data_IF_117342851819
#
_entry.id   IF_117342851819
#
_cell.length_a   1.000
_cell.length_b   1.000
_cell.length_c   1.000
_cell.angle_alpha   90.00
_cell.angle_beta   90.00
_cell.angle_gamma   90.00
#
_symmetry.space_group_name_H-M   'P 1'
#
loop_
_entity.id
_entity.type
_entity.pdbx_description
1 polymer ?
#
# COMPACT_ATOMS: atom_id res chain seq x y z
N UNK A 1 -13.26 2.49 -13.03
CA UNK A 1 -12.90 1.10 -13.08
C UNK A 1 -13.69 0.24 -12.73
N UNK A 2 -13.61 -1.17 -12.82
CA UNK A 2 -15.12 -2.05 -12.23
C UNK A 2 -14.15 -3.16 -11.85
N UNK A 3 -13.12 -3.35 -11.20
CA UNK A 3 -12.47 -3.95 -10.68
C UNK A 3 -11.24 -4.24 -9.61
N UNK A 4 -11.28 -2.66 -9.41
CA UNK A 4 -10.25 -2.45 -7.86
C UNK A 4 -11.10 -3.15 -6.39
N UNK A 5 -9.91 -3.08 -5.20
CA UNK A 5 -10.34 -3.71 -4.54
C UNK A 5 -11.02 -2.09 -3.44
N UNK A 6 -11.81 -2.73 -2.46
CA UNK A 6 -12.38 -1.80 -1.52
C UNK A 6 -11.58 -1.74 -0.22
N UNK A 7 -11.42 -1.04 0.39
CA UNK A 7 -10.31 -0.63 1.59
C UNK A 7 -11.12 0.55 2.79
N UNK A 8 -11.02 0.05 3.88
CA UNK A 8 -11.55 0.79 5.18
C UNK A 8 -10.52 1.34 5.55
N UNK A 9 -10.28 2.99 5.65
CA UNK A 9 -9.43 3.90 6.06
C UNK A 9 -10.33 4.95 7.01
N UNK A 10 -9.93 5.63 8.17
CA UNK A 10 -10.37 6.54 8.68
C UNK A 10 -12.20 6.67 9.03
N UNK A 11 -12.52 5.32 9.02
CA UNK A 11 -14.53 5.26 9.08
C UNK A 11 -14.64 5.59 7.72
N UNK A 12 -14.16 5.35 6.70
CA UNK A 12 -14.64 5.71 5.24
C UNK A 12 -14.07 4.35 4.52
N UNK A 13 -15.21 3.88 3.70
CA UNK A 13 -14.62 2.63 2.52
C UNK A 13 -14.77 3.16 1.09
N UNK A 14 -13.38 3.32 1.11
CA UNK A 14 -12.94 3.65 -0.55
C UNK A 14 -13.10 3.05 -1.47
N UNK A 15 -13.45 3.35 -2.83
CA UNK A 15 -13.85 2.12 -3.66
C UNK A 15 -12.99 1.92 -4.61
N UNK A 16 -12.52 0.67 -5.72
CA UNK A 16 -12.27 0.92 -6.84
C UNK A 16 -10.85 1.07 -6.49
N UNK A 17 -10.78 0.80 -5.29
CA UNK A 17 -8.97 0.90 -4.81
C UNK A 17 -8.05 0.19 -5.59
N UNK A 18 -6.88 0.30 -6.04
CA UNK A 18 -5.29 -0.18 -6.23
C UNK A 18 -4.05 0.10 -6.06
N UNK A 19 -3.45 -0.12 -6.25
CA UNK A 19 -1.56 0.14 -5.81
C UNK A 19 -0.84 0.77 -6.55
N UNK A 20 -0.23 1.90 -6.52
CA UNK A 20 0.84 1.91 -7.70
C UNK A 20 2.11 1.49 -6.70
N UNK A 21 3.29 1.09 -7.53
CA UNK A 21 4.62 0.47 -7.06
C UNK A 21 5.57 2.10 -7.78
N UNK A 22 6.34 2.70 -7.14
CA UNK A 22 7.43 3.70 -7.25
C UNK A 22 8.74 3.17 -6.61
N UNK A 23 9.69 4.27 -6.47
CA UNK A 23 10.43 4.41 -5.50
C UNK A 23 10.74 5.97 -5.02
N UNK A 24 11.50 5.51 -3.83
CA UNK A 24 11.83 6.79 -3.10
C UNK A 24 13.28 6.95 -3.72
N UNK A 25 13.81 8.07 -3.31
CA UNK A 25 15.45 9.13 -3.82
C UNK A 25 16.16 8.26 -3.49
N UNK A 26 16.24 7.56 -2.19
CA UNK A 26 17.16 6.59 -1.43
C UNK A 26 17.20 4.68 -2.19
N UNK A 27 16.24 4.93 -3.85
CA UNK A 27 16.18 3.35 -4.24
C UNK A 27 14.95 2.00 -3.62
N UNK A 28 14.37 2.75 -2.12
CA UNK A 28 13.39 1.49 -1.77
C UNK A 28 12.03 1.67 -2.32
N UNK A 29 11.75 0.42 -2.22
CA UNK A 29 10.46 0.21 -2.99
C UNK A 29 9.14 1.43 -2.17
N UNK A 30 8.15 2.78 -2.87
CA UNK A 30 7.24 2.79 -2.26
C UNK A 30 6.10 2.36 -2.56
N UNK A 31 5.08 2.14 -1.85
CA UNK A 31 3.73 1.26 -2.21
C UNK A 31 2.79 2.73 -1.95
N UNK A 32 1.51 3.00 -2.90
CA UNK A 32 0.74 4.28 -2.27
C UNK A 32 -0.45 3.90 -2.98
N UNK A 33 -1.37 3.92 -2.05
CA UNK A 33 -2.93 3.41 -2.49
C UNK A 33 -3.88 4.78 -3.19
N UNK A 34 -4.11 4.28 -4.45
CA UNK A 34 -4.76 5.24 -4.67
C UNK A 34 -6.58 4.52 -5.23
N UNK A 35 -7.52 5.56 -5.44
CA UNK A 35 -8.82 5.07 -6.14
C UNK A 35 -9.57 6.58 -6.54
N UNK A 36 -11.02 6.02 -7.13
CA UNK A 36 -11.43 7.39 -6.97
C UNK A 36 -11.90 8.33 -5.97
N UNK A 37 -12.11 8.84 -6.40
CA UNK A 37 -12.66 10.05 -5.03
C UNK A 37 -14.17 10.30 -5.25
N UNK A 38 -15.14 10.20 -4.96
CA UNK A 38 -16.32 10.27 -5.19
C UNK A 38 -16.99 11.76 -5.18
N UNK A 39 -16.37 12.40 -4.38
CA UNK A 39 -16.55 13.61 -4.12
C UNK A 39 -16.12 14.83 -5.53
N UNK A 40 -15.06 14.07 -5.76
CA UNK A 40 -14.34 15.22 -7.41
C UNK A 40 -14.52 14.38 -8.35
N UNK A 41 -14.72 13.00 -8.36
CA UNK A 41 -14.74 12.11 -9.39
C UNK A 41 -13.83 12.07 -10.45
N UNK A 42 -12.59 12.08 -9.47
CA UNK A 42 -10.71 11.54 -9.94
C UNK A 42 -10.44 10.88 -9.43
N UNK A 43 -9.61 10.14 -9.95
CA UNK A 43 -8.39 9.23 -9.17
C UNK A 43 -7.99 10.03 -8.11
N UNK A 44 -7.30 10.07 -6.64
CA UNK A 44 -6.54 10.53 -5.63
C UNK A 44 -5.90 9.72 -5.11
N UNK A 45 -4.69 10.14 -4.73
CA UNK A 45 -4.10 9.32 -3.61
C UNK A 45 -5.18 9.84 -2.41
N UNK A 46 -4.79 8.07 -1.90
CA UNK A 46 -5.65 8.14 -0.62
C UNK A 46 -4.90 7.73 0.52
N UNK A 47 -3.51 6.72 0.51
CA UNK A 47 -2.33 6.75 1.74
C UNK A 47 -1.15 6.09 1.02
N UNK A 48 0.02 6.35 1.93
CA UNK A 48 0.82 5.80 1.35
C UNK A 48 0.44 4.50 2.49
N UNK A 49 1.38 3.55 1.86
CA UNK A 49 1.69 2.36 2.48
C UNK A 49 2.97 2.03 3.38
N UNK A 50 3.94 2.57 2.07
CA UNK A 50 5.44 2.54 2.95
C UNK A 50 5.81 3.65 3.20
N UNK A 51 6.88 3.16 4.56
CA UNK A 51 6.91 5.22 5.07
C UNK A 51 8.51 5.08 4.33
N UNK A 52 8.62 6.29 4.04
CA UNK A 52 10.17 6.38 3.27
C UNK A 52 11.14 6.68 4.67
N UNK A 53 12.01 5.98 4.33
CA UNK A 53 13.27 6.21 6.19
C UNK A 53 14.48 5.83 5.29
N UNK A 54 14.89 6.03 5.27
CA UNK A 54 16.84 5.87 5.29
C UNK A 54 17.70 5.02 6.59
N UNK A 55 17.07 4.94 7.98
CA UNK A 55 17.57 4.61 8.93
C UNK A 55 17.60 3.06 9.46
N UNK A 56 16.87 2.41 8.26
CA UNK A 56 16.68 0.78 8.24
C UNK A 56 16.88 -0.10 7.40
N UNK A 57 17.95 -0.71 7.19
CA UNK A 57 18.50 -1.45 5.74
C UNK A 57 17.47 -2.38 5.59
N UNK A 58 16.58 -2.29 4.15
CA UNK A 58 15.60 -3.37 3.90
C UNK A 58 16.17 -3.60 3.26
N UNK A 59 15.71 -5.33 2.53
CA UNK A 59 15.98 -5.82 1.42
C UNK A 59 14.44 -5.57 0.16
N UNK A 60 15.41 -5.56 -0.78
CA UNK A 60 14.47 -5.63 -1.83
C UNK A 60 13.06 -5.62 -2.33
N UNK A 61 12.54 -7.27 -1.06
CA UNK A 61 11.70 -7.80 -0.92
C UNK A 61 10.70 -7.05 0.46
N UNK A 62 11.40 -6.02 1.25
CA UNK A 62 10.73 -5.43 2.47
C UNK A 62 10.27 -3.99 2.27
N UNK A 63 9.31 -3.73 3.09
CA UNK A 63 8.72 -2.66 3.34
C UNK A 63 8.76 -2.20 5.05
N UNK A 64 8.60 -0.93 5.29
CA UNK A 64 8.14 -0.28 6.35
C UNK A 64 6.50 -0.45 6.25
N UNK A 65 5.77 -0.62 6.81
CA UNK A 65 4.53 -0.42 6.63
C UNK A 65 4.08 1.03 7.47
N UNK A 66 4.06 2.34 6.84
CA UNK A 66 3.12 3.29 7.09
C UNK A 66 1.41 2.74 8.07
N UNK A 67 1.41 2.19 8.89
CA UNK A 67 0.35 2.22 10.04
C UNK A 67 0.02 3.08 10.78
N UNK A 68 0.29 4.17 11.25
CA UNK A 68 0.24 5.33 11.35
C UNK A 68 -1.09 5.74 11.57
N UNK A 69 -2.36 5.75 12.12
CA UNK A 69 -3.38 6.63 12.31
C UNK A 69 -4.11 5.65 11.28
N UNK A 70 -3.46 4.19 11.06
CA UNK A 70 -4.59 3.68 9.98
C UNK A 70 -4.35 1.70 10.64
N UNK A 71 -5.45 1.66 11.43
CA UNK A 71 -5.16 0.53 12.04
C UNK A 71 -5.90 -0.70 11.30
N UNK A 72 -6.40 -0.28 10.33
CA UNK A 72 -7.25 -0.86 9.45
C UNK A 72 -6.49 -1.75 8.12
N UNK A 73 -5.18 -0.61 7.64
CA UNK A 73 -5.00 -0.81 6.62
C UNK A 73 -4.00 -2.60 6.63
N UNK A 74 -3.23 -2.49 7.64
CA UNK A 74 -2.17 -4.22 7.63
C UNK A 74 -3.47 -5.45 7.81
N UNK A 75 -4.15 -5.50 8.53
CA UNK A 75 -4.80 -6.38 8.27
C UNK A 75 -5.77 -6.69 6.62
N UNK A 76 -6.31 -5.67 5.87
CA UNK A 76 -6.54 -5.60 4.66
C UNK A 76 -5.47 -6.09 4.04
N UNK A 77 -4.21 -5.34 4.13
CA UNK A 77 -3.13 -5.96 3.02
C UNK A 77 -2.67 -6.73 2.97
N UNK A 78 -2.94 -7.84 4.03
CA UNK A 78 -2.82 -9.13 4.68
C UNK A 78 -3.35 -10.47 3.77
N UNK A 79 -4.80 -9.49 4.32
CA UNK A 79 -6.17 -10.55 3.52
C UNK A 79 -5.63 -10.21 2.11
N UNK A 80 -5.67 -9.51 1.61
CA UNK A 80 -5.25 -9.39 0.04
C UNK A 80 -3.79 -10.19 -0.52
N UNK A 81 -3.17 -10.65 0.36
CA UNK A 81 -1.96 -11.32 0.32
C UNK A 81 -0.58 -10.36 -0.56
N UNK A 82 -0.79 -9.11 -0.46
CA UNK A 82 0.04 -8.20 -0.46
C UNK A 82 0.99 -7.96 0.66
N UNK A 83 0.94 -7.81 1.68
CA UNK A 83 2.25 -8.65 3.12
C UNK A 83 2.28 -9.40 3.17
N UNK A 84 3.10 -10.50 2.70
CA UNK A 84 2.97 -11.82 2.62
C UNK A 84 3.74 -12.62 3.98
N UNK A 85 4.87 -11.94 4.73
CA UNK A 85 5.17 -12.01 5.64
C UNK A 85 5.56 -11.19 6.86
N UNK A 86 5.07 -11.50 8.25
CA UNK A 86 5.64 -9.58 9.09
C UNK A 86 6.73 -10.17 9.29
N UNK A 87 8.45 -9.41 9.18
CA UNK A 87 9.33 -10.22 9.73
C UNK A 87 9.65 -9.38 10.75
N UNK A 88 9.32 -8.56 11.13
CA UNK A 88 10.33 -7.90 12.88
C UNK A 88 9.16 -5.76 12.80
N UNK A 89 9.39 -5.58 14.11
CA UNK A 89 9.39 -3.92 14.16
C UNK A 89 10.16 -3.16 14.30
N UNK A 90 10.13 -1.88 13.61
CA UNK A 90 11.07 -1.18 13.55
C UNK A 90 10.47 0.27 14.56
N UNK A 91 11.02 1.30 15.49
CA UNK A 91 11.25 2.56 16.44
C UNK A 91 11.77 3.29 15.38
N UNK A 92 10.86 4.30 14.96
CA UNK A 92 11.22 5.49 14.09
C UNK A 92 10.10 6.76 14.45
N UNK A 93 10.96 7.55 15.04
CA UNK A 93 10.77 8.53 16.17
C UNK A 93 9.76 8.25 17.37
N UNK A 94 10.21 7.37 18.30
CA UNK A 94 9.58 6.90 18.76
C UNK A 94 8.12 6.00 18.72
N UNK A 95 7.56 6.10 17.25
CA UNK A 95 6.55 5.33 16.81
C UNK A 95 7.14 3.62 16.30
N UNK A 96 6.36 2.55 16.99
CA UNK A 96 6.46 1.36 16.24
C UNK A 96 5.68 1.23 15.08
N UNK A 97 6.80 0.87 14.00
CA UNK A 97 6.10 0.60 12.51
C UNK A 97 6.71 -1.11 12.13
N UNK A 98 5.58 -1.80 11.78
CA UNK A 98 6.02 -3.26 11.28
C UNK A 98 6.39 -3.32 10.08
N UNK A 99 7.57 -4.09 9.95
CA UNK A 99 8.64 -4.46 8.53
C UNK A 99 7.82 -5.80 8.12
N UNK A 100 7.77 -5.87 6.73
CA UNK A 100 7.02 -6.71 5.82
C UNK A 100 7.68 -7.24 4.60
N UNK A 101 7.61 -8.61 4.25
CA UNK A 101 7.52 -8.97 3.42
C UNK A 101 6.72 -8.68 2.04
N UNK A 102 6.96 -8.30 0.88
CA UNK A 102 5.69 -8.21 0.23
C UNK A 102 5.78 -9.20 -0.87
N UNK A 103 4.36 -9.21 -2.06
CA UNK A 103 4.29 -10.28 -2.97
C UNK A 103 4.21 -9.18 -3.78
N UNK A 104 4.87 -9.60 -5.00
CA UNK A 104 5.48 -8.31 -6.27
C UNK A 104 4.00 -8.91 -6.90
N UNK A 105 3.61 -10.26 -6.74
CA UNK A 105 2.85 -10.70 -8.24
C UNK A 105 1.36 -10.18 -7.22
N UNK A 106 1.12 -10.00 -6.63
CA UNK A 106 -0.13 -9.25 -6.10
C UNK A 106 -0.43 -7.85 -6.38
N UNK A 107 0.78 -7.13 -5.64
CA UNK A 107 1.08 -5.61 -5.97
C UNK A 107 0.53 -5.77 -7.58
N UNK A 108 1.17 -6.54 -8.69
CA UNK A 108 0.73 -6.34 -9.66
C UNK A 108 -0.66 -6.64 -10.60
N UNK A 109 -1.09 -7.39 -9.44
CA UNK A 109 -2.61 -8.04 -10.11
C UNK A 109 -3.46 -6.75 -9.57
N UNK A 110 -3.08 -5.79 -8.57
CA UNK A 110 -4.13 -4.77 -8.13
C UNK A 110 -2.91 -3.59 -8.68
N UNK A 111 -2.55 -3.35 -9.44
CA UNK A 111 -2.07 -2.15 -9.95
C UNK A 111 -3.03 -1.81 -11.40
N UNK A 112 -3.23 -0.33 -11.64
CA UNK A 112 -4.02 0.42 -12.48
C UNK A 112 -4.00 -0.14 -13.69
N UNK A 113 -3.22 -0.27 -14.35
CA UNK A 113 -3.02 -0.92 -15.76
C UNK A 113 -2.97 -1.93 -16.12
N UNK A 114 -2.97 -3.31 -15.25
CA UNK A 114 -3.58 -4.71 -14.85
C UNK A 114 -4.93 -4.56 -15.23
N UNK A 115 -6.07 -3.60 -14.41
CA UNK A 115 -7.43 -3.59 -14.23
C UNK A 115 -8.16 -2.95 -15.53
N UNK A 116 -7.39 -1.97 -15.92
CA UNK A 116 -8.14 -1.53 -17.32
C UNK A 116 -7.85 -2.22 -18.73
N UNK A 117 -6.85 -3.28 -18.70
CA UNK A 117 -6.47 -4.26 -19.39
C UNK A 117 -7.53 -5.52 -19.42
N UNK A 118 -8.26 -5.62 -18.39
CA UNK A 118 -8.80 -6.81 -18.36
C UNK A 118 -10.74 -6.69 -18.19
N UNK A 119 -10.76 -5.15 -18.46
CA UNK A 119 -11.79 -4.46 -18.84
C UNK A 119 -12.20 -4.00 -20.20
N UNK A 120 -11.21 -4.29 -21.08
CA UNK A 120 -11.45 -4.06 -22.60
C UNK A 120 -11.83 -5.07 -23.68
#
# INVERSE_FOLDING_TARGET
>A
MRSGFDLELYGETFKNCFIESSSYKNGNLQLSLYGLDANVNQISHFADITLNQNVVNLTDDTIIVDNKFKPTLVPQLEKLGILAEKIKMCIIDNVFYPIYKINFSKINSQMYYETELLAA
#
